data_IF_521195614333
#
_entry.id   IF_521195614333
#
_cell.length_a   1.000
_cell.length_b   1.000
_cell.length_c   1.000
_cell.angle_alpha   90.00
_cell.angle_beta   90.00
_cell.angle_gamma   90.00
#
_symmetry.space_group_name_H-M   'P 1'
#
loop_
_entity.id
_entity.type
_entity.pdbx_description
1 polymer ?
#
# COMPACT_ATOMS: atom_id res chain seq x y z
N UNK A 1 25.89 11.89 23.95
CA UNK A 1 24.66 11.27 24.05
C UNK A 1 23.53 11.75 23.29
N UNK A 2 23.55 13.27 23.59
CA UNK A 2 21.85 13.58 23.65
C UNK A 2 22.11 14.58 21.79
N UNK A 3 22.59 15.15 21.04
CA UNK A 3 22.92 15.95 19.92
C UNK A 3 22.84 14.84 19.04
N UNK A 4 23.10 13.44 18.70
CA UNK A 4 22.66 12.87 17.88
C UNK A 4 20.72 12.18 17.69
N UNK A 5 20.88 12.25 19.04
CA UNK A 5 19.23 12.01 19.14
C UNK A 5 18.25 13.25 18.64
N UNK A 6 18.78 13.99 18.95
CA UNK A 6 18.00 15.59 18.57
C UNK A 6 18.49 15.89 17.21
N UNK A 7 19.10 15.31 15.90
CA UNK A 7 19.22 15.85 14.66
C UNK A 7 19.18 14.28 13.86
N UNK A 8 19.39 13.73 14.62
CA UNK A 8 18.89 12.22 13.93
C UNK A 8 20.46 11.67 12.90
N UNK A 9 21.36 12.36 12.94
CA UNK A 9 22.55 11.85 12.11
C UNK A 9 23.33 11.55 12.49
N UNK A 10 23.98 10.57 11.91
CA UNK A 10 25.59 10.22 12.65
C UNK A 10 26.76 11.11 12.54
N UNK A 11 27.07 11.53 14.18
CA UNK A 11 28.44 12.34 14.00
C UNK A 11 29.11 12.03 13.77
N UNK A 12 29.96 12.60 12.53
CA UNK A 12 31.64 12.17 11.80
C UNK A 12 33.03 12.81 12.54
N UNK A 13 32.52 13.82 12.61
CA UNK A 13 33.52 15.03 13.64
C UNK A 13 32.85 15.94 14.71
N UNK A 14 33.63 16.39 15.10
CA UNK A 14 33.47 17.17 16.57
C UNK A 14 34.93 17.85 17.04
N UNK A 15 35.10 19.23 16.94
CA UNK A 15 35.81 20.03 17.16
C UNK A 15 35.55 21.30 18.68
N UNK A 16 36.01 21.97 18.96
CA UNK A 16 35.91 23.06 19.60
C UNK A 16 34.70 24.13 18.92
N UNK A 17 34.84 24.19 17.88
CA UNK A 17 34.90 25.34 16.76
C UNK A 17 33.58 25.28 15.40
N UNK A 18 33.56 23.80 15.22
CA UNK A 18 32.78 22.78 14.59
C UNK A 18 32.30 21.59 14.55
N UNK A 19 31.22 21.25 14.12
CA UNK A 19 30.97 19.94 14.46
C UNK A 19 30.06 19.70 13.08
N UNK A 20 30.24 18.30 12.33
CA UNK A 20 30.45 17.70 11.06
C UNK A 20 29.20 16.51 11.23
N UNK A 21 27.84 16.11 10.88
CA UNK A 21 27.38 15.35 10.80
C UNK A 21 26.61 14.80 9.54
N UNK A 22 26.20 13.29 9.50
CA UNK A 22 26.20 12.81 7.54
C UNK A 22 24.75 12.22 8.68
N UNK A 23 23.53 13.38 7.53
CA UNK A 23 22.45 12.95 7.39
C UNK A 23 21.90 12.21 6.28
N UNK A 24 21.75 11.02 6.02
CA UNK A 24 21.44 10.32 4.75
C UNK A 24 21.07 11.31 3.97
N UNK A 25 20.39 10.49 2.78
CA UNK A 25 20.06 11.09 1.51
C UNK A 25 18.45 10.98 2.06
N UNK A 26 18.14 10.59 2.77
CA UNK A 26 16.67 11.06 3.30
C UNK A 26 16.37 12.29 4.58
N UNK A 27 17.30 12.84 4.31
CA UNK A 27 16.87 14.19 4.83
C UNK A 27 16.44 15.22 4.23
N UNK A 28 15.34 15.95 4.80
CA UNK A 28 14.47 16.86 4.03
C UNK A 28 14.35 17.84 4.82
N UNK A 29 14.65 19.11 4.19
CA UNK A 29 14.49 20.56 4.83
C UNK A 29 12.80 20.44 5.48
N UNK A 30 12.50 20.96 6.94
CA UNK A 30 11.10 20.85 6.68
C UNK A 30 10.14 21.40 6.20
N UNK A 31 10.90 22.46 5.63
CA UNK A 31 10.24 23.91 4.09
C UNK A 31 9.98 22.42 2.92
N UNK A 32 10.75 21.88 2.70
CA UNK A 32 10.70 20.96 1.32
C UNK A 32 9.76 19.63 1.65
N UNK A 33 9.55 19.26 3.07
CA UNK A 33 8.58 17.75 3.22
C UNK A 33 7.38 18.91 3.42
N UNK A 34 6.98 20.08 3.95
CA UNK A 34 5.70 20.58 4.05
C UNK A 34 5.36 20.85 2.45
N UNK A 35 6.04 21.21 1.50
CA UNK A 35 5.89 21.11 0.28
C UNK A 35 5.55 20.42 -0.36
N UNK A 36 6.05 19.21 -0.07
CA UNK A 36 5.44 17.82 -0.49
C UNK A 36 4.35 17.14 -0.23
N UNK A 37 4.42 17.38 0.82
CA UNK A 37 2.49 17.16 1.88
C UNK A 37 1.58 17.85 1.04
N UNK A 38 2.15 18.79 0.84
CA UNK A 38 0.97 20.11 0.38
C UNK A 38 0.44 19.92 -0.98
N UNK A 39 2.05 19.33 -1.65
CA UNK A 39 1.34 19.08 -3.31
C UNK A 39 0.47 17.57 -4.06
N UNK A 40 1.08 16.67 -2.36
CA UNK A 40 0.90 15.63 -2.49
C UNK A 40 -0.87 15.69 -2.09
N UNK A 41 -1.65 16.27 -1.29
CA UNK A 41 -2.64 16.75 -0.78
C UNK A 41 -3.24 17.37 -2.19
N UNK A 42 -2.80 18.23 -2.83
CA UNK A 42 -3.56 18.75 -3.93
C UNK A 42 -3.48 17.81 -5.37
N UNK A 43 -2.62 16.81 -5.41
CA UNK A 43 -3.05 15.69 -6.70
C UNK A 43 -3.97 14.82 -6.31
N UNK A 44 -4.11 14.43 -5.61
CA UNK A 44 -5.17 13.74 -4.62
C UNK A 44 -6.51 13.99 -4.65
N UNK A 45 -6.55 15.47 -4.34
CA UNK A 45 -7.71 16.56 -4.64
C UNK A 45 -7.97 16.25 -6.28
N UNK A 46 -7.19 16.55 -7.26
CA UNK A 46 -7.34 16.59 -8.67
C UNK A 46 -7.72 15.43 -9.01
N UNK A 47 -6.86 14.06 -8.57
CA UNK A 47 -7.85 13.01 -9.01
C UNK A 47 -8.84 12.79 -8.97
N UNK A 48 -9.52 12.96 -7.23
CA UNK A 48 -10.82 12.84 -6.82
C UNK A 48 -11.67 13.48 -8.21
N UNK A 49 -11.57 14.63 -8.41
CA UNK A 49 -12.48 15.90 -9.16
C UNK A 49 -12.29 14.96 -10.54
N UNK A 50 -11.12 14.90 -11.27
CA UNK A 50 -11.43 14.25 -12.19
C UNK A 50 -11.94 12.96 -12.28
N UNK A 51 -11.75 11.75 -11.64
CA UNK A 51 -12.63 10.63 -11.35
C UNK A 51 -13.81 11.07 -11.30
N UNK A 52 -14.31 12.02 -10.51
CA UNK A 52 -15.79 12.52 -10.21
C UNK A 52 -15.80 12.81 -11.75
N UNK A 53 -16.00 13.52 -12.31
CA UNK A 53 -16.06 14.03 -14.01
C UNK A 53 -16.25 13.00 -15.18
N UNK A 54 -15.19 11.83 -14.71
CA UNK A 54 -15.37 10.65 -15.80
C UNK A 54 -16.62 10.14 -14.99
N UNK A 55 -17.26 9.72 -13.88
CA UNK A 55 -18.07 9.11 -13.56
C UNK A 55 -19.88 9.54 -14.04
N UNK A 56 -19.78 10.89 -13.92
CA UNK A 56 -20.28 11.98 -14.19
C UNK A 56 -20.95 12.22 -15.86
N UNK A 57 -19.46 12.15 -16.85
CA UNK A 57 -19.91 11.37 -18.56
C UNK A 57 -20.36 10.27 -18.68
N UNK A 58 -19.52 9.23 -18.01
CA UNK A 58 -19.93 7.61 -18.07
C UNK A 58 -21.04 7.48 -17.96
N UNK A 59 -22.09 7.82 -16.79
CA UNK A 59 -23.68 7.69 -16.40
C UNK A 59 -24.35 8.52 -17.52
N UNK A 60 -23.73 9.96 -18.35
CA UNK A 60 -24.61 10.82 -18.58
C UNK A 60 -24.62 9.62 -20.38
N UNK A 61 -23.26 9.21 -21.16
CA UNK A 61 -23.66 7.93 -22.23
C UNK A 61 -24.51 6.66 -22.05
N UNK A 62 -24.21 6.52 -20.39
CA UNK A 62 -25.09 4.98 -20.46
C UNK A 62 -26.68 5.06 -20.34
N UNK A 63 -27.24 6.17 -19.86
CA UNK A 63 -28.96 6.86 -20.06
C UNK A 63 -29.09 6.47 -21.42
N UNK A 64 -28.06 7.27 -22.82
CA UNK A 64 -28.17 6.97 -23.95
C UNK A 64 -28.44 6.15 -25.04
N UNK A 65 -27.79 4.94 -24.30
CA UNK A 65 -28.26 3.64 -24.71
C UNK A 65 -28.77 3.01 -24.36
N UNK A 66 -30.18 2.74 -24.43
CA UNK A 66 -30.98 1.56 -23.50
C UNK A 66 -30.95 0.26 -24.08
N UNK A 67 -30.43 -0.74 -23.44
CA UNK A 67 -30.34 -2.09 -23.04
C UNK A 67 -28.95 -2.20 -23.65
N UNK A 68 -28.21 -3.12 -22.73
CA UNK A 68 -27.85 -4.41 -22.80
C UNK A 68 -26.98 -4.39 -21.17
N UNK A 69 -27.36 -5.55 -20.72
CA UNK A 69 -27.25 -6.36 -19.91
C UNK A 69 -25.81 -6.13 -18.81
N UNK A 70 -26.11 -6.01 -17.45
CA UNK A 70 -25.08 -6.59 -15.99
C UNK A 70 -23.59 -5.78 -16.78
N UNK A 71 -23.71 -5.21 -15.58
CA UNK A 71 -22.02 -5.11 -14.96
C UNK A 71 -20.51 -5.19 -15.97
N UNK A 72 -20.61 -4.00 -16.83
CA UNK A 72 -19.38 -3.96 -16.96
C UNK A 72 -18.28 -3.98 -15.91
N UNK A 73 -17.57 -4.94 -15.60
CA UNK A 73 -16.38 -4.77 -14.82
C UNK A 73 -15.53 -3.57 -15.04
N UNK A 74 -15.19 -2.60 -14.52
CA UNK A 74 -14.80 -1.40 -14.78
C UNK A 74 -13.49 -1.45 -14.72
N UNK A 75 -12.76 -2.21 -15.15
CA UNK A 75 -11.62 -2.42 -14.88
C UNK A 75 -10.71 -1.04 -15.02
N UNK A 76 -9.75 -0.45 -14.13
CA UNK A 76 -9.04 1.13 -14.39
C UNK A 76 -9.45 2.10 -13.85
N UNK A 77 -10.32 1.60 -13.09
CA UNK A 77 -11.40 3.00 -12.37
C UNK A 77 -10.28 3.08 -10.71
N UNK A 78 -10.39 4.40 -10.77
CA UNK A 78 -9.75 4.79 -8.85
C UNK A 78 -10.32 3.78 -8.02
N UNK A 79 -11.19 3.71 -7.79
CA UNK A 79 -11.98 3.10 -6.79
C UNK A 79 -11.54 0.80 -7.34
N UNK A 80 -11.21 0.85 -8.18
CA UNK A 80 -10.73 -0.18 -8.08
C UNK A 80 -9.10 -0.33 -7.45
N UNK A 81 -8.48 0.79 -8.29
CA UNK A 81 -6.81 0.74 -7.83
C UNK A 81 -7.21 1.06 -6.17
N UNK A 82 -7.73 1.38 -5.65
CA UNK A 82 -7.51 1.57 -4.21
C UNK A 82 -8.45 0.33 -3.61
N UNK A 83 -9.18 -0.26 -4.19
CA UNK A 83 -9.73 -1.59 -3.33
C UNK A 83 -8.72 -2.55 -3.48
N UNK A 84 -8.23 -2.68 -4.81
CA UNK A 84 -6.73 -3.83 -5.48
C UNK A 84 -5.95 -3.60 -4.18
N UNK A 85 -5.42 -1.92 -3.88
CA UNK A 85 -4.47 -1.37 -3.06
C UNK A 85 -4.50 -1.75 -1.15
N UNK A 86 -6.18 -1.70 -0.93
CA UNK A 86 -6.59 -1.82 0.59
C UNK A 86 -6.51 -3.61 0.36
N UNK A 87 -7.12 -4.51 -0.44
CA UNK A 87 -7.19 -5.92 -0.25
C UNK A 87 -5.60 -6.25 -0.29
N UNK A 88 -4.64 -5.74 -1.52
CA UNK A 88 -3.78 -6.84 -1.74
C UNK A 88 -1.85 -6.07 -1.36
N UNK A 89 -2.54 -4.96 -1.23
CA UNK A 89 -1.12 -3.87 -0.90
C UNK A 89 -0.42 -3.94 0.20
N UNK A 90 -0.77 -4.22 1.52
CA UNK A 90 -0.67 -4.78 2.70
C UNK A 90 1.15 -5.53 2.69
N UNK A 91 2.17 -5.31 2.77
CA UNK A 91 3.39 -5.90 2.80
C UNK A 91 2.77 -7.05 4.45
N UNK A 92 2.85 -8.25 5.14
CA UNK A 92 2.53 -9.01 5.65
C UNK A 92 3.53 -8.57 6.61
N UNK A 93 3.17 -8.52 7.85
CA UNK A 93 3.77 -8.96 9.01
C UNK A 93 4.61 -10.65 9.47
N UNK A 94 5.43 -10.15 10.38
CA UNK A 94 6.64 -11.18 10.64
C UNK A 94 5.84 -12.46 10.75
N UNK A 95 4.38 -11.83 11.81
CA UNK A 95 3.69 -13.03 12.86
C UNK A 95 2.82 -13.44 11.85
N UNK A 96 2.10 -12.90 10.74
CA UNK A 96 1.55 -12.72 9.94
C UNK A 96 1.75 -14.14 8.93
N UNK A 97 3.04 -13.83 8.74
CA UNK A 97 3.75 -14.73 7.35
C UNK A 97 4.39 -15.97 8.50
N UNK A 98 4.81 -15.97 9.59
CA UNK A 98 4.72 -17.30 10.43
C UNK A 98 2.96 -18.02 10.48
N UNK A 99 2.60 -17.19 10.89
CA UNK A 99 0.92 -17.93 10.83
C UNK A 99 0.27 -18.89 9.65
N UNK A 100 0.74 -17.84 8.58
CA UNK A 100 0.03 -17.86 7.12
C UNK A 100 1.36 -19.59 6.99
N UNK A 101 2.45 -19.81 7.33
CA UNK A 101 3.31 -20.74 7.12
C UNK A 101 2.71 -21.71 7.70
N UNK A 102 2.40 -21.61 9.25
CA UNK A 102 2.02 -22.73 10.60
C UNK A 102 0.92 -23.30 9.24
N UNK A 103 -0.29 -22.37 8.99
CA UNK A 103 -1.42 -22.98 8.51
C UNK A 103 -1.38 -23.81 7.25
N UNK A 104 -0.44 -23.14 6.00
CA UNK A 104 0.05 -24.43 5.23
C UNK A 104 0.36 -25.35 5.97
N UNK A 105 0.79 -25.89 6.25
CA UNK A 105 1.68 -27.07 7.06
C UNK A 105 0.66 -28.00 7.31
N UNK A 106 -0.25 -27.25 8.42
CA UNK A 106 -1.34 -27.83 8.61
C UNK A 106 -2.78 -28.47 7.68
N UNK A 107 -2.70 -27.63 6.80
CA UNK A 107 -3.29 -27.90 5.67
C UNK A 107 -3.23 -28.69 4.57
N UNK A 108 -1.29 -28.86 4.19
CA UNK A 108 -0.95 -30.14 4.01
C UNK A 108 -0.96 -31.45 4.41
N UNK A 109 -0.81 -31.73 5.94
CA UNK A 109 -1.48 -32.62 6.81
C UNK A 109 -2.65 -33.07 6.75
N UNK A 110 -3.68 -32.21 6.81
CA UNK A 110 -4.91 -32.63 6.90
C UNK A 110 -5.13 -33.41 5.36
N UNK A 111 -4.85 -32.66 4.94
CA UNK A 111 -5.07 -33.32 3.06
C UNK A 111 -3.97 -34.54 2.79
N UNK A 112 -3.36 -34.68 3.31
CA UNK A 112 -2.25 -36.05 3.35
C UNK A 112 -3.30 -37.46 4.64
N UNK A 113 -4.06 -37.08 5.74
CA UNK A 113 -4.61 -37.89 6.19
C UNK A 113 -5.84 -38.32 6.04
N UNK A 114 -6.73 -37.11 5.41
CA UNK A 114 -7.86 -37.47 4.43
C UNK A 114 -7.25 -38.44 3.51
N UNK A 115 -5.90 -38.10 2.98
CA UNK A 115 -6.08 -39.55 1.81
C UNK A 115 -5.67 -40.41 1.60
N UNK A 116 -5.16 -40.73 3.12
CA UNK A 116 -5.02 -42.07 3.87
C UNK A 116 -6.13 -42.72 4.27
N UNK A 117 -7.22 -42.00 5.13
CA UNK A 117 -8.05 -42.62 5.07
C UNK A 117 -9.39 -43.04 3.64
N UNK A 118 -9.01 -42.49 2.65
CA UNK A 118 -9.61 -42.76 1.35
C UNK A 118 -9.33 -43.63 1.04
N UNK A 119 -7.57 -44.08 1.46
CA UNK A 119 -7.06 -45.50 1.04
C UNK A 119 -7.38 -46.94 1.15
N UNK A 120 -7.59 -46.12 2.87
CA UNK A 120 -8.36 -47.17 3.91
C UNK A 120 -10.15 -47.56 3.70
N UNK A 121 -11.01 -46.64 2.96
CA UNK A 121 -12.18 -47.03 2.79
C UNK A 121 -12.48 -48.11 1.63
N UNK A 122 -11.31 -48.44 1.12
CA UNK A 122 -11.88 -49.63 0.06
C UNK A 122 -11.21 -50.76 0.23
#
# INVERSE_FOLDING_TARGET
>A
MHLQKLTGGTLLSRNKEYIVFYRGNDFLPPVVTKTLTERQKLTVIQQDEEEKARQSAASSITISNSKSSQMPLLAGTLAETRAATANWGHQPCKQEVEKMMRESTLGRFSSLIRNHENKLAL
#
